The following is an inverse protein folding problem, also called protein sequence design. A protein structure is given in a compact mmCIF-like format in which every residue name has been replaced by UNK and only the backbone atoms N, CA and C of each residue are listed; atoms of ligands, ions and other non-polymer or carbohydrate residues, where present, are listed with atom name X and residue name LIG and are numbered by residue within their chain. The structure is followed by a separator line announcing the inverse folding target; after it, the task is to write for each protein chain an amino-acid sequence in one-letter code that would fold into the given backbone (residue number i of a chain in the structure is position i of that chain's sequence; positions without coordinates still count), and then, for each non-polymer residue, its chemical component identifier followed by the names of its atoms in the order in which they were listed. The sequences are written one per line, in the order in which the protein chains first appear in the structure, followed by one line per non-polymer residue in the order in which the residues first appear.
data_IF_145981426281
#
_entry.id   IF_145981426281
#
_cell.length_a   1.000
_cell.length_b   1.000
_cell.length_c   1.000
_cell.angle_alpha   90.00
_cell.angle_beta   90.00
_cell.angle_gamma   90.00
#
_symmetry.space_group_name_H-M   'P 1'
#
loop_
_entity.id
_entity.type
_entity.pdbx_description
1 polymer ?
#
# COMPACT_ATOMS: atom_id res chain seq x y z
N UNK A 1 -21.13 3.09 1.97
CA UNK A 1 -20.92 3.83 2.72
C UNK A 1 -21.86 5.29 2.86
N UNK A 2 -22.11 5.82 4.20
CA UNK A 2 -23.07 7.06 4.33
C UNK A 2 -22.08 8.30 3.29
N UNK A 3 -23.36 8.78 2.46
CA UNK A 3 -23.02 10.13 1.48
C UNK A 3 -23.75 11.04 1.47
N UNK A 4 -23.57 12.38 1.14
CA UNK A 4 -24.60 13.49 0.82
C UNK A 4 -24.52 13.33 -0.34
N UNK A 5 -26.04 12.98 -0.68
CA UNK A 5 -26.81 12.79 -1.94
C UNK A 5 -27.94 13.79 -2.06
N UNK A 6 -27.97 15.01 -2.90
CA UNK A 6 -29.55 15.87 -2.85
C UNK A 6 -29.48 16.56 -1.57
N UNK A 7 -28.74 16.97 -0.50
CA UNK A 7 -28.26 17.54 0.63
C UNK A 7 -28.98 16.59 1.76
N UNK A 8 -29.41 15.27 1.64
CA UNK A 8 -29.53 14.52 2.24
C UNK A 8 -28.52 13.42 2.78
N UNK A 9 -28.61 12.73 3.74
CA UNK A 9 -27.30 11.41 3.76
C UNK A 9 -27.98 10.49 3.83
N UNK A 10 -27.15 9.40 2.88
CA UNK A 10 -27.89 8.59 2.37
C UNK A 10 -27.06 6.93 2.14
N UNK A 11 -27.11 6.22 2.57
CA UNK A 11 -26.48 4.89 2.60
C UNK A 11 -26.09 4.65 1.40
N UNK A 12 -24.95 4.47 0.14
CA UNK A 12 -24.71 4.08 -0.90
C UNK A 12 -24.06 2.68 -0.87
N UNK A 13 -24.44 1.65 -1.52
CA UNK A 13 -23.48 0.41 -1.82
C UNK A 13 -22.54 1.09 -3.26
N UNK A 14 -21.33 0.19 -2.93
CA UNK A 14 -20.46 0.08 -4.35
C UNK A 14 -19.60 -0.74 -4.31
N UNK A 15 -19.30 -1.30 -5.38
CA UNK A 15 -18.28 -2.04 -5.77
C UNK A 15 -16.69 -1.79 -5.24
N UNK A 16 -15.65 -2.75 -4.41
CA UNK A 16 -14.30 -2.00 -3.86
C UNK A 16 -13.35 -3.26 -4.11
N UNK A 17 -12.34 -3.06 -4.07
CA UNK A 17 -11.08 -3.95 -3.77
C UNK A 17 -11.36 -4.46 -2.59
N UNK A 18 -11.21 -6.18 -2.59
CA UNK A 18 -10.49 -6.90 -1.36
C UNK A 18 -8.83 -6.28 -1.01
N UNK A 19 -9.02 -5.46 -0.59
CA UNK A 19 -7.72 -4.92 0.13
C UNK A 19 -6.52 -5.85 0.80
N UNK A 20 -5.46 -6.17 0.10
CA UNK A 20 -4.61 -7.56 1.10
C UNK A 20 -3.78 -6.82 1.32
N UNK A 21 -3.38 -6.55 2.33
CA UNK A 21 -2.05 -5.76 3.00
C UNK A 21 -0.84 -6.54 4.18
N UNK A 22 -0.51 -7.82 4.02
CA UNK A 22 -0.04 -9.04 4.83
C UNK A 22 0.91 -8.87 4.36
N UNK A 23 1.41 -8.86 2.98
CA UNK A 23 2.28 -8.73 2.51
C UNK A 23 3.60 -7.26 2.10
N UNK A 24 2.56 -6.32 2.87
CA UNK A 24 3.36 -5.28 2.56
C UNK A 24 4.68 -4.73 3.57
N UNK A 25 4.24 -5.88 4.36
CA UNK A 25 6.09 -5.70 5.52
C UNK A 25 7.28 -6.00 4.37
N UNK A 26 6.82 -7.06 3.83
CA UNK A 26 7.67 -7.68 3.16
C UNK A 26 8.40 -7.36 1.53
N UNK A 27 7.22 -6.46 1.29
CA UNK A 27 7.45 -5.67 -0.33
C UNK A 27 8.16 -4.84 -0.07
N UNK A 28 7.92 -3.63 1.34
CA UNK A 28 9.10 -3.04 1.87
C UNK A 28 10.78 -3.13 2.57
N UNK A 29 10.90 -4.67 2.75
CA UNK A 29 12.01 -5.39 2.95
C UNK A 29 12.10 -5.72 1.25
N UNK A 30 11.93 -6.12 0.87
CA UNK A 30 12.25 -6.07 -0.47
C UNK A 30 12.83 -4.95 -1.52
N UNK A 31 11.96 -3.79 -1.26
CA UNK A 31 12.51 -2.52 -1.92
C UNK A 31 13.58 -1.92 -1.32
N UNK A 32 13.72 -2.36 0.21
CA UNK A 32 15.02 -1.83 0.87
C UNK A 32 16.32 -2.48 -0.08
N UNK A 33 16.16 -4.26 0.03
CA UNK A 33 17.21 -4.96 -0.45
C UNK A 33 17.68 -4.76 -2.07
N UNK A 34 16.92 -4.57 -2.57
CA UNK A 34 16.99 -4.66 -4.47
C UNK A 34 17.24 -3.09 -4.15
N UNK A 35 17.59 -2.28 -2.68
CA UNK A 35 18.92 -0.75 -3.42
C UNK A 35 17.94 0.52 -3.48
N UNK A 36 16.43 0.70 -3.73
CA UNK A 36 15.91 1.46 -4.05
C UNK A 36 15.70 3.11 -3.13
N UNK A 37 15.70 4.02 -4.07
CA UNK A 37 15.94 5.02 -2.92
C UNK A 37 15.06 4.96 -1.78
N UNK A 38 15.20 5.24 -0.55
CA UNK A 38 15.02 5.42 0.50
C UNK A 38 15.93 6.42 1.72
N UNK A 39 15.30 7.16 2.78
CA UNK A 39 16.37 7.00 3.84
C UNK A 39 15.92 6.73 5.27
N UNK A 40 16.49 6.43 5.71
CA UNK A 40 16.29 5.86 6.95
C UNK A 40 16.57 6.67 8.13
N UNK A 41 16.39 7.33 9.53
CA UNK A 41 16.83 7.79 10.88
C UNK A 41 15.96 7.98 11.69
N UNK A 42 16.45 8.15 12.55
CA UNK A 42 15.51 8.69 14.00
C UNK A 42 14.36 10.05 13.53
N UNK A 43 13.42 9.80 14.35
CA UNK A 43 12.60 11.18 14.22
C UNK A 43 12.23 10.93 16.09
N UNK A 44 12.56 11.90 16.63
CA UNK A 44 12.49 11.17 18.52
C UNK A 44 13.00 9.91 18.45
N UNK A 45 12.25 9.84 19.01
CA UNK A 45 12.56 7.79 19.53
C UNK A 45 12.02 6.89 18.53
N UNK A 46 11.65 7.30 17.12
CA UNK A 46 11.10 6.79 16.70
C UNK A 46 12.29 6.28 15.42
N UNK A 47 12.57 5.07 14.60
CA UNK A 47 13.06 5.06 13.12
C UNK A 47 12.14 5.36 12.22
N UNK A 48 12.26 6.29 11.18
CA UNK A 48 11.50 6.76 10.61
C UNK A 48 12.08 6.20 9.00
N UNK A 49 11.39 6.00 7.94
CA UNK A 49 11.87 6.25 7.02
C UNK A 49 11.17 7.25 5.78
N UNK A 50 11.83 7.85 4.67
CA UNK A 50 11.53 8.61 3.68
C UNK A 50 11.72 7.99 2.60
N UNK A 51 10.35 7.57 2.25
CA UNK A 51 11.03 6.54 0.73
C UNK A 51 9.83 7.83 -0.41
N UNK A 52 10.58 7.47 -1.77
CA UNK A 52 9.18 8.46 -2.79
C UNK A 52 8.53 7.60 -3.43
N UNK A 53 7.45 7.68 -3.29
CA UNK A 53 5.98 7.12 -3.55
C UNK A 53 6.16 6.55 -4.68
N UNK A 54 6.63 7.10 -5.92
CA UNK A 54 6.10 6.54 -7.36
C UNK A 54 7.38 5.24 -7.87
N UNK A 55 8.84 5.22 -7.08
CA UNK A 55 9.61 4.51 -7.41
C UNK A 55 9.15 3.41 -6.35
N UNK A 56 8.36 3.05 -5.15
CA UNK A 56 7.83 2.11 -4.31
C UNK A 56 6.53 1.42 -4.84
N UNK A 57 5.42 2.39 -5.47
CA UNK A 57 4.30 1.66 -6.62
C UNK A 57 5.46 1.43 -7.84
N UNK A 58 5.99 1.90 -8.56
CA UNK A 58 6.74 1.25 -10.19
C UNK A 58 7.02 -0.19 -9.45
N UNK A 59 7.53 -0.13 -8.34
CA UNK A 59 8.42 -1.30 -7.57
C UNK A 59 7.60 -2.77 -7.68
N UNK A 60 6.29 -2.09 -6.74
CA UNK A 60 5.48 -3.09 -5.95
C UNK A 60 4.70 -3.70 -6.96
N UNK A 61 4.27 -3.10 -8.25
CA UNK A 61 3.22 -3.17 -9.03
C UNK A 61 3.76 -4.01 -9.82
N UNK A 62 5.18 -4.69 -10.08
CA UNK A 62 6.39 -5.58 -10.63
C UNK A 62 6.46 -6.32 -9.79
N UNK A 63 6.58 -6.42 -8.29
CA UNK A 63 6.59 -7.08 -7.41
C UNK A 63 5.42 -8.14 -7.10
N UNK A 64 4.40 -7.67 -6.96
CA UNK A 64 3.28 -8.53 -6.22
C UNK A 64 2.68 -9.65 -7.63
N UNK A 65 2.14 -9.61 -8.61
CA UNK A 65 2.11 -10.98 -9.62
C UNK A 65 3.14 -12.20 -9.69
N UNK A 66 4.59 -11.64 -8.90
CA UNK A 66 5.27 -12.98 -8.62
C UNK A 66 5.41 -13.42 -7.40
N UNK A 67 4.68 -13.03 -6.47
CA UNK A 67 5.19 -13.53 -5.23
C UNK A 67 3.77 -13.48 -4.74
N UNK A 68 2.39 -12.87 -5.10
CA UNK A 68 1.20 -13.17 -4.31
C UNK A 68 0.71 -14.38 -5.26
N UNK A 69 0.05 -15.29 -4.53
CA UNK A 69 -0.26 -16.12 -5.57
C UNK A 69 -1.85 -15.85 -4.40
N UNK A 70 -2.50 -15.32 -5.98
CA UNK A 70 -4.01 -15.09 -5.85
C UNK A 70 -4.81 -17.05 -5.96
N UNK A 71 -5.49 -17.20 -4.91
CA UNK A 71 -6.19 -18.09 -4.52
C UNK A 71 -7.20 -17.93 -5.42
N UNK A 72 -7.49 -18.25 -7.07
CA UNK A 72 -8.78 -18.33 -7.29
C UNK A 72 -10.28 -19.03 -6.56
N UNK A 73 -10.90 -18.12 -6.02
CA UNK A 73 -12.36 -18.48 -5.84
C UNK A 73 -13.34 -19.20 -7.09
#
# INVERSE_FOLDING_TARGET
APLLENRQRRWVSFTDLDFNSDDFATIGAAYEAAGNPHTTGTVGYGTARLIPQRPLIDFTVKWLPTHRQVSKE
#
